data_IF_393037400672
#
_entry.id   IF_393037400672
#
_cell.length_a   1.000
_cell.length_b   1.000
_cell.length_c   1.000
_cell.angle_alpha   90.00
_cell.angle_beta   90.00
_cell.angle_gamma   90.00
#
_symmetry.space_group_name_H-M   'P 1'
#
loop_
_entity.id
_entity.type
_entity.pdbx_description
1 polymer ?
#
# COMPACT_ATOMS: atom_id res chain seq x y z
N UNK A 1 -23.11 -21.84 8.56
CA UNK A 1 -21.61 -21.20 8.40
C UNK A 1 -20.84 -20.93 9.63
N UNK A 2 -19.42 -21.28 9.26
CA UNK A 2 -18.47 -21.56 10.49
C UNK A 2 -18.64 -20.28 10.97
N UNK A 3 -18.71 -19.72 12.43
CA UNK A 3 -18.71 -18.64 13.36
C UNK A 3 -17.13 -18.51 13.66
N UNK A 4 -16.44 -17.70 12.66
CA UNK A 4 -15.23 -17.19 13.16
C UNK A 4 -15.15 -15.76 14.30
N UNK A 5 -14.62 -16.08 15.36
CA UNK A 5 -14.34 -15.32 16.37
C UNK A 5 -13.09 -14.07 15.66
N UNK A 6 -13.67 -13.10 14.73
CA UNK A 6 -12.97 -12.00 13.93
C UNK A 6 -12.49 -10.96 14.38
N UNK A 7 -11.05 -10.62 14.51
CA UNK A 7 -10.18 -9.56 14.79
C UNK A 7 -11.03 -7.87 14.17
N UNK A 8 -10.86 -9.05 12.54
CA UNK A 8 -11.34 -7.68 11.49
C UNK A 8 -12.15 -8.27 10.52
N UNK A 9 -12.83 -7.88 10.05
CA UNK A 9 -13.75 -8.03 8.72
C UNK A 9 -14.05 -7.32 7.68
N UNK A 10 -14.25 -7.83 6.29
CA UNK A 10 -14.15 -6.64 5.19
C UNK A 10 -14.64 -8.21 3.66
N UNK A 11 -15.63 -6.69 3.30
CA UNK A 11 -15.92 -7.63 1.78
C UNK A 11 -14.89 -7.24 0.61
N UNK A 12 -14.50 -8.24 -0.39
CA UNK A 12 -14.05 -8.40 -1.26
C UNK A 12 -14.53 -9.20 -2.34
N UNK A 13 -13.77 -9.32 -3.79
CA UNK A 13 -13.90 -9.59 -4.42
C UNK A 13 -12.52 -10.36 -5.50
N UNK A 14 -12.58 -11.46 -5.33
CA UNK A 14 -11.11 -12.48 -5.60
C UNK A 14 -11.12 -12.16 -7.09
N UNK A 15 -9.98 -11.96 -7.73
CA UNK A 15 -9.89 -11.05 -9.51
C UNK A 15 -8.53 -12.20 -9.66
N UNK A 16 -7.83 -12.66 -9.41
CA UNK A 16 -6.99 -13.98 -9.51
C UNK A 16 -6.19 -14.28 -8.15
N UNK A 17 -5.44 -15.25 -8.75
CA UNK A 17 -4.14 -16.25 -7.76
C UNK A 17 -5.17 -17.30 -7.06
N UNK A 18 -6.64 -17.26 -7.18
CA UNK A 18 -6.98 -18.95 -6.70
C UNK A 18 -7.34 -19.28 -8.42
N UNK A 19 -7.86 -21.06 -8.07
CA UNK A 19 -8.60 -21.71 -8.98
C UNK A 19 -9.60 -21.23 -9.53
N UNK A 20 -10.30 -20.04 -9.28
CA UNK A 20 -12.37 -19.59 -9.34
C UNK A 20 -12.48 -18.62 -10.02
N UNK A 21 -13.31 -18.76 -10.77
CA UNK A 21 -13.86 -18.14 -12.03
C UNK A 21 -13.90 -16.92 -11.52
N UNK A 22 -13.59 -16.14 -11.95
CA UNK A 22 -13.97 -14.06 -11.57
C UNK A 22 -15.09 -13.65 -11.37
N UNK A 23 -15.23 -13.30 -10.26
CA UNK A 23 -16.38 -12.87 -9.30
C UNK A 23 -17.15 -13.04 -8.70
N UNK A 24 -16.66 -13.41 -7.45
CA UNK A 24 -17.30 -13.99 -6.46
C UNK A 24 -17.36 -12.69 -4.99
N UNK A 25 -18.25 -12.63 -4.62
CA UNK A 25 -18.85 -11.85 -3.34
C UNK A 25 -18.12 -12.82 -2.43
N UNK A 26 -16.60 -12.22 -1.63
CA UNK A 26 -15.95 -13.24 -0.94
C UNK A 26 -15.76 -12.11 0.49
N UNK A 27 -15.59 -12.53 1.88
CA UNK A 27 -14.84 -11.99 2.40
C UNK A 27 -13.49 -12.27 3.33
N UNK A 28 -12.93 -11.11 3.39
CA UNK A 28 -11.64 -11.02 4.17
C UNK A 28 -11.68 -11.13 5.10
N UNK A 29 -11.42 -12.29 6.10
CA UNK A 29 -11.00 -12.09 7.82
C UNK A 29 -10.10 -12.11 8.58
N UNK A 30 -9.76 -11.58 9.33
CA UNK A 30 -8.49 -11.60 10.17
C UNK A 30 -8.79 -12.34 11.68
N UNK A 31 -8.61 -13.12 11.81
CA UNK A 31 -9.33 -13.93 13.13
C UNK A 31 -8.18 -13.68 14.26
N UNK A 32 -8.32 -14.10 15.68
CA UNK A 32 -7.54 -14.09 16.97
C UNK A 32 -6.06 -14.62 16.74
N UNK A 33 -6.33 -16.13 15.78
CA UNK A 33 -4.97 -16.81 15.92
C UNK A 33 -4.19 -16.07 14.68
N UNK A 34 -4.12 -14.72 14.28
CA UNK A 34 -3.41 -14.09 13.32
C UNK A 34 -3.60 -14.66 12.47
N UNK A 35 -4.93 -15.20 11.52
CA UNK A 35 -4.66 -16.03 10.27
C UNK A 35 -5.43 -14.95 9.85
N UNK A 36 -5.34 -15.24 8.20
CA UNK A 36 -6.23 -14.74 7.19
C UNK A 36 -6.79 -15.57 6.29
N UNK A 37 -8.05 -14.78 6.23
CA UNK A 37 -9.20 -15.90 5.69
C UNK A 37 -9.71 -15.29 4.71
N UNK A 38 -9.25 -16.14 3.70
CA UNK A 38 -10.45 -15.62 2.40
C UNK A 38 -11.77 -16.50 2.45
N UNK A 39 -12.88 -16.29 3.00
CA UNK A 39 -14.30 -16.70 2.98
C UNK A 39 -15.06 -16.82 1.58
N UNK A 40 -15.05 -18.07 0.95
CA UNK A 40 -15.79 -17.53 -0.96
C UNK A 40 -16.67 -18.31 -0.34
N UNK A 41 -18.23 -18.38 -1.64
CA UNK A 41 -19.03 -19.60 -1.65
C UNK A 41 -18.77 -21.01 -1.96
N UNK A 42 -17.46 -21.08 -2.63
CA UNK A 42 -16.58 -22.41 -2.70
C UNK A 42 -16.28 -22.94 -1.85
N UNK A 43 -15.70 -22.48 -0.78
CA UNK A 43 -14.31 -23.33 -0.50
C UNK A 43 -14.41 -21.58 0.69
N UNK A 44 -12.77 -22.06 1.70
CA UNK A 44 -12.45 -20.92 2.63
C UNK A 44 -11.21 -21.01 2.43
N UNK A 45 -10.52 -20.46 2.40
CA UNK A 45 -8.87 -20.30 2.28
C UNK A 45 -8.66 -19.59 3.65
N UNK A 46 -7.29 -20.32 4.64
CA UNK A 46 -6.89 -20.11 5.55
C UNK A 46 -5.23 -19.52 5.96
N UNK A 47 -5.33 -18.78 5.46
CA UNK A 47 -3.39 -18.44 5.57
C UNK A 47 -3.02 -17.98 7.02
N UNK A 48 -2.26 -18.73 7.79
CA UNK A 48 -1.29 -17.92 8.63
C UNK A 48 -0.26 -16.81 8.39
N UNK A 49 -0.49 -15.32 9.20
CA UNK A 49 0.28 -14.71 8.91
C UNK A 49 1.52 -14.52 8.25
N UNK A 50 1.91 -15.55 9.30
CA UNK A 50 3.40 -16.28 9.73
C UNK A 50 3.77 -16.75 7.54
N UNK A 51 2.60 -17.31 7.18
CA UNK A 51 2.90 -17.96 5.82
C UNK A 51 2.83 -16.80 4.87
N UNK A 52 2.39 -15.28 5.24
CA UNK A 52 2.41 -14.48 4.08
C UNK A 52 3.30 -14.02 4.41
N UNK A 53 4.47 -13.79 2.95
CA UNK A 53 5.40 -12.56 3.06
C UNK A 53 5.72 -11.41 2.47
N UNK A 54 4.50 -10.86 2.08
CA UNK A 54 3.93 -9.70 1.42
C UNK A 54 2.35 -9.20 1.62
N UNK A 55 1.85 -8.38 1.66
CA UNK A 55 0.77 -7.28 1.92
C UNK A 55 0.68 -6.33 0.81
N UNK A 56 0.77 -5.99 -0.21
CA UNK A 56 0.36 -5.13 -1.39
C UNK A 56 -1.05 -4.47 -0.91
N UNK A 57 -1.14 -3.27 -0.75
CA UNK A 57 -2.43 -2.17 -1.35
C UNK A 57 -2.01 -1.53 -2.16
N UNK A 58 -2.72 -1.52 -3.22
CA UNK A 58 -3.04 -0.33 -4.42
C UNK A 58 -4.11 0.18 -4.94
N UNK A 59 -4.46 1.54 -5.35
CA UNK A 59 -5.57 1.44 -6.60
C UNK A 59 -5.65 1.09 -7.68
N UNK A 60 -6.43 0.91 -8.52
CA UNK A 60 -6.91 -0.01 -9.30
C UNK A 60 -6.06 1.00 -10.92
N UNK A 61 -6.71 1.98 -10.51
CA UNK A 61 -6.10 3.53 -11.48
C UNK A 61 -3.69 3.12 -11.16
N UNK A 62 -3.40 2.85 -10.36
CA UNK A 62 -2.22 3.10 -10.07
C UNK A 62 -1.21 1.23 -11.09
N UNK A 63 -2.17 0.48 -11.19
CA UNK A 63 -1.88 -0.80 -11.61
C UNK A 63 -2.23 -0.84 -13.48
N UNK A 64 -2.64 0.49 -13.68
CA UNK A 64 -2.96 0.93 -15.00
C UNK A 64 -1.47 1.80 -15.46
N UNK A 65 -1.36 2.43 -14.81
CA UNK A 65 -0.46 3.76 -15.25
C UNK A 65 1.33 3.13 -14.59
N UNK A 66 1.64 2.55 -13.74
CA UNK A 66 3.41 2.04 -12.97
C UNK A 66 3.29 0.73 -14.71
N UNK A 67 4.53 0.72 -14.91
CA UNK A 67 5.39 -0.59 -15.16
C UNK A 67 4.83 -1.90 -14.20
N UNK A 68 5.31 -3.45 -14.23
CA UNK A 68 4.89 -4.34 -13.52
C UNK A 68 6.51 -4.08 -12.40
N UNK A 69 7.57 -3.53 -12.88
CA UNK A 69 8.91 -3.53 -12.44
C UNK A 69 8.96 -1.91 -11.24
N UNK A 70 7.99 -1.12 -11.34
CA UNK A 70 7.72 -0.13 -11.07
C UNK A 70 7.17 -0.59 -9.80
N UNK A 71 5.90 -1.51 -10.12
CA UNK A 71 5.03 -1.76 -8.80
C UNK A 71 5.96 -3.07 -7.68
N UNK A 72 6.54 -3.93 -8.62
CA UNK A 72 7.05 -4.61 -7.75
C UNK A 72 8.15 -4.04 -6.44
N UNK A 73 8.99 -2.75 -7.49
CA UNK A 73 9.74 -2.43 -6.07
C UNK A 73 9.01 -1.03 -5.27
N UNK A 74 7.83 -0.80 -5.21
CA UNK A 74 7.06 -0.18 -4.80
C UNK A 74 6.30 -0.86 -3.39
N UNK A 75 6.01 -2.07 -3.69
CA UNK A 75 5.15 -3.16 -2.99
C UNK A 75 6.59 -4.30 -1.96
N UNK A 76 7.36 -3.58 -2.45
CA UNK A 76 8.73 -5.22 -2.39
C UNK A 76 8.57 -6.20 -2.16
N UNK A 77 7.59 -6.74 -3.13
CA UNK A 77 7.56 -7.88 -3.56
C UNK A 77 8.81 -9.10 -3.78
N UNK A 78 9.98 -8.55 -4.17
CA UNK A 78 10.94 -9.59 -3.86
C UNK A 78 10.77 -10.12 -5.38
N UNK A 79 10.32 -10.10 -6.38
CA UNK A 79 10.24 -10.41 -7.79
C UNK A 79 9.39 -9.72 -8.47
N UNK A 80 9.18 -9.90 -9.92
CA UNK A 80 8.63 -9.24 -11.08
C UNK A 80 7.54 -9.94 -11.09
N UNK A 81 5.74 -9.42 -10.58
CA UNK A 81 5.04 -9.73 -10.77
C UNK A 81 4.12 -9.36 -12.23
N UNK A 82 3.52 -10.25 -12.67
CA UNK A 82 2.41 -10.30 -14.32
C UNK A 82 1.46 -9.26 -13.71
N UNK A 83 0.89 -8.43 -13.96
CA UNK A 83 0.24 -8.04 -13.76
C UNK A 83 -1.09 -7.98 -15.19
N UNK A 84 -0.50 -8.16 -15.98
CA UNK A 84 -1.45 -8.33 -17.45
C UNK A 84 -2.99 -8.91 -17.55
N UNK A 85 -3.07 -9.71 -16.60
CA UNK A 85 -4.56 -10.35 -15.87
C UNK A 85 -5.62 -9.19 -15.56
N UNK A 86 -4.44 -8.48 -14.45
CA UNK A 86 -5.53 -7.62 -13.38
C UNK A 86 -5.49 -6.02 -14.56
N UNK A 87 -4.06 -6.02 -15.30
CA UNK A 87 -4.65 -4.91 -16.63
C UNK A 87 -6.00 -5.10 -17.48
N UNK A 88 -6.08 -5.93 -17.65
CA UNK A 88 -7.39 -6.80 -18.81
C UNK A 88 -8.43 -6.58 -17.77
N UNK A 89 -8.75 -6.80 -16.58
CA UNK A 89 -9.69 -6.91 -15.67
C UNK A 89 -10.37 -5.39 -15.37
N UNK A 90 -9.33 -4.74 -15.69
CA UNK A 90 -9.55 -3.47 -15.23
C UNK A 90 -9.45 -2.23 -16.37
N UNK A 91 -9.61 -3.15 -17.57
CA UNK A 91 -10.01 -2.34 -19.02
C UNK A 91 -11.61 -2.69 -19.25
N UNK A 92 -12.10 -4.17 -18.60
CA UNK A 92 -13.47 -4.29 -18.74
C UNK A 92 -13.93 -4.11 -17.80
N UNK A 93 -13.56 -3.89 -16.78
CA UNK A 93 -14.35 -2.97 -15.00
C UNK A 93 -13.62 -1.55 -14.71
N UNK A 94 -13.93 -0.40 -15.78
CA UNK A 94 -13.88 0.51 -15.77
C UNK A 94 -13.78 1.41 -14.47
N UNK A 95 -14.88 0.72 -13.33
CA UNK A 95 -14.89 1.33 -12.15
C UNK A 95 -14.35 0.63 -10.92
N UNK A 96 -13.57 -0.26 -11.10
CA UNK A 96 -12.60 -0.73 -10.36
C UNK A 96 -11.18 -0.31 -10.26
N UNK A 97 -11.09 0.86 -11.03
CA UNK A 97 -9.90 1.54 -10.99
C UNK A 97 -9.69 2.25 -9.48
N UNK A 98 -10.96 2.82 -9.23
CA UNK A 98 -11.45 3.62 -8.07
C UNK A 98 -10.95 2.90 -6.58
N UNK A 99 -10.61 1.35 -6.97
CA UNK A 99 -11.22 0.75 -6.29
C UNK A 99 -9.48 0.23 -5.46
N UNK A 100 -9.49 -0.02 -4.39
CA UNK A 100 -8.01 -0.67 -3.66
C UNK A 100 -8.22 -2.37 -3.87
N UNK A 101 -7.03 -2.85 -4.56
CA UNK A 101 -6.53 -3.94 -4.83
C UNK A 101 -5.31 -4.62 -3.91
N UNK A 102 -5.88 -5.86 -3.33
CA UNK A 102 -5.03 -6.45 -2.12
C UNK A 102 -4.07 -7.30 -2.69
N UNK A 103 -3.23 -7.58 -2.66
CA UNK A 103 -2.31 -8.31 -3.31
C UNK A 103 -1.53 -9.03 -1.96
N UNK A 104 -1.49 -10.29 -2.69
CA UNK A 104 -1.09 -11.30 -0.85
C UNK A 104 -0.33 -12.20 -1.78
N UNK A 105 0.52 -12.04 -1.44
CA UNK A 105 2.05 -13.11 -1.51
C UNK A 105 2.49 -14.14 -0.63
N UNK A 106 2.15 -15.20 -0.84
CA UNK A 106 1.99 -16.54 0.65
C UNK A 106 3.79 -16.34 0.02
N UNK A 107 4.35 -17.07 1.33
CA UNK A 107 5.60 -17.45 1.25
C UNK A 107 5.53 -18.80 0.51
N UNK A 108 6.29 -19.41 -0.48
CA UNK A 108 5.86 -20.54 -1.24
C UNK A 108 5.68 -21.55 -0.48
N UNK A 109 4.16 -22.03 -0.24
CA UNK A 109 4.30 -23.21 -0.07
C UNK A 109 2.63 -23.80 -0.44
N UNK A 110 2.23 -24.77 -0.58
CA UNK A 110 1.15 -26.35 -1.41
C UNK A 110 1.12 -25.71 -2.96
N UNK A 111 0.75 -26.83 -3.25
CA UNK A 111 0.45 -27.14 -4.26
C UNK A 111 -0.73 -26.36 -5.51
N UNK A 112 -1.49 -25.50 -4.30
CA UNK A 112 -2.95 -25.23 -4.56
C UNK A 112 -2.47 -23.74 -4.90
N UNK A 113 -1.76 -23.23 -4.41
CA UNK A 113 -1.15 -21.87 -4.40
C UNK A 113 0.27 -22.17 -5.38
N UNK A 114 0.57 -22.79 -5.69
CA UNK A 114 1.95 -22.95 -7.26
C UNK A 114 1.23 -22.62 -8.54
N UNK A 115 -0.03 -22.67 -8.84
CA UNK A 115 -0.32 -22.14 -10.03
C UNK A 115 -0.57 -20.62 -10.14
N UNK A 116 -0.05 -19.78 -9.33
CA UNK A 116 -0.37 -18.12 -9.06
C UNK A 116 0.61 -17.74 -8.11
N UNK A 117 1.52 -16.84 -8.16
CA UNK A 117 2.37 -16.11 -7.43
C UNK A 117 2.08 -15.28 -6.46
N UNK A 118 0.41 -14.97 -6.36
CA UNK A 118 0.08 -13.89 -5.23
C UNK A 118 -1.44 -14.09 -5.61
N UNK A 119 -2.61 -13.76 -4.58
CA UNK A 119 -3.85 -14.19 -4.99
C UNK A 119 -4.34 -12.36 -4.42
N UNK A 120 -5.00 -11.54 -5.58
CA UNK A 120 -5.63 -10.60 -5.65
C UNK A 120 -6.90 -10.41 -5.97
N UNK A 121 -7.08 -9.26 -4.90
CA UNK A 121 -8.44 -9.26 -4.51
C UNK A 121 -8.59 -7.83 -4.75
N UNK A 122 -9.92 -7.45 -4.84
CA UNK A 122 -10.80 -5.96 -4.99
C UNK A 122 -11.42 -5.80 -3.90
N UNK A 123 -11.26 -4.52 -3.29
CA UNK A 123 -12.36 -4.50 -1.93
C UNK A 123 -13.35 -3.68 -2.55
N UNK A 124 -14.60 -4.21 -1.80
CA UNK A 124 -15.90 -3.94 -2.43
C UNK A 124 -16.31 -3.12 -1.89
N UNK A 125 -17.53 -1.45 -1.47
CA UNK A 125 -17.75 -0.79 -1.35
C UNK A 125 -18.53 -1.34 0.28
N UNK A 126 -19.07 -2.24 0.01
CA UNK A 126 -20.25 -2.66 0.84
C UNK A 126 -19.75 -2.90 2.53
N UNK A 127 -18.41 -3.19 2.66
CA UNK A 127 -17.96 -3.70 3.91
C UNK A 127 -16.42 -3.15 4.10
N UNK A 128 -16.16 -1.43 3.45
CA UNK A 128 -14.82 -0.99 3.04
C UNK A 128 -14.26 -0.59 4.48
N UNK A 129 -13.68 -1.62 5.32
CA UNK A 129 -12.29 -1.16 5.72
C UNK A 129 -11.44 -1.47 6.26
N UNK A 130 -10.67 -1.42 5.46
CA UNK A 130 -9.14 -1.87 5.19
C UNK A 130 -8.55 -1.29 5.54
N UNK A 131 -8.36 0.40 6.05
CA UNK A 131 -7.77 1.27 6.89
C UNK A 131 -7.54 0.82 8.26
N UNK A 132 -8.50 0.12 8.79
CA UNK A 132 -8.52 -0.44 9.95
C UNK A 132 -7.53 -1.82 9.85
N UNK A 133 -7.89 -2.54 9.14
CA UNK A 133 -7.20 -3.78 8.94
C UNK A 133 -5.88 -3.41 8.83
N UNK A 134 -5.06 -2.25 8.04
CA UNK A 134 -3.46 -2.36 7.54
C UNK A 134 -2.91 -1.50 9.11
N UNK A 135 -3.97 -0.79 9.93
CA UNK A 135 -2.95 -0.06 11.13
C UNK A 135 -3.01 -1.01 12.11
N UNK A 136 -3.37 -2.69 11.85
CA UNK A 136 -3.36 -3.80 13.11
C UNK A 136 -1.70 -3.99 13.12
N UNK A 137 -1.18 -4.19 13.79
CA UNK A 137 0.52 -3.98 14.66
C UNK A 137 0.73 -5.35 13.67
N UNK A 138 0.34 -6.43 13.32
CA UNK A 138 0.65 -8.06 13.21
C UNK A 138 0.55 -8.00 11.23
N UNK A 139 -0.97 -6.74 10.60
CA UNK A 139 -0.46 -6.55 9.29
C UNK A 139 0.05 -5.62 8.69
N UNK A 140 0.56 -4.24 10.12
CA UNK A 140 1.47 -3.45 9.04
C UNK A 140 2.69 -3.83 9.09
N UNK A 141 2.95 -4.91 9.76
CA UNK A 141 4.93 -5.33 9.52
C UNK A 141 5.01 -5.86 8.15
N UNK A 142 3.92 -6.68 7.81
CA UNK A 142 4.07 -7.43 6.61
C UNK A 142 2.91 -6.59 5.35
N UNK A 143 2.34 -5.23 5.70
CA UNK A 143 2.16 -4.73 4.51
C UNK A 143 2.72 -3.55 4.30
N UNK A 144 2.65 -3.23 2.87
CA UNK A 144 2.57 -1.90 1.84
C UNK A 144 1.79 -1.35 1.24
N UNK A 145 1.60 -0.34 1.06
CA UNK A 145 0.40 0.65 1.03
C UNK A 145 0.99 1.50 -0.06
N UNK A 146 0.58 1.62 -1.24
CA UNK A 146 0.76 2.68 -2.68
C UNK A 146 -0.23 3.41 -2.35
N UNK A 147 -0.22 4.59 -1.35
CA UNK A 147 -1.35 5.23 -1.13
C UNK A 147 -1.90 6.15 -2.21
N UNK A 148 -1.13 6.55 -3.64
CA UNK A 148 -1.07 8.06 -4.66
C UNK A 148 -2.53 7.29 -5.39
N UNK A 149 -3.29 7.76 -5.13
CA UNK A 149 -4.44 8.05 -5.90
C UNK A 149 -3.93 9.63 -7.21
N UNK A 150 -3.68 9.22 -8.24
CA UNK A 150 -2.81 10.17 -9.30
C UNK A 150 -4.92 11.06 -9.53
N UNK A 151 -4.49 12.30 -8.68
CA UNK A 151 -5.24 13.15 -9.24
C UNK A 151 -4.60 13.62 -10.52
N UNK A 152 -5.57 13.75 -11.71
CA UNK A 152 -5.40 14.13 -12.85
C UNK A 152 -4.04 16.08 -12.74
N UNK A 153 -3.59 16.22 -11.33
CA UNK A 153 -3.46 17.43 -11.29
C UNK A 153 -1.84 17.17 -11.41
N UNK A 154 -1.24 16.14 -11.26
CA UNK A 154 -0.04 15.70 -10.59
C UNK A 154 0.69 15.76 -11.70
N UNK A 155 0.12 15.50 -12.84
CA UNK A 155 1.18 14.77 -14.11
C UNK A 155 1.84 15.90 -14.42
N UNK A 156 1.32 17.29 -14.41
CA UNK A 156 1.81 18.02 -14.65
C UNK A 156 3.15 18.97 -13.78
N UNK A 157 2.71 18.15 -12.36
CA UNK A 157 4.17 18.77 -11.53
C UNK A 157 5.12 17.90 -11.90
N UNK A 158 4.96 16.36 -12.02
CA UNK A 158 5.89 15.73 -12.37
C UNK A 158 7.14 15.90 -13.56
N UNK A 159 6.38 16.48 -14.67
CA UNK A 159 7.19 17.46 -15.54
C UNK A 159 8.24 18.32 -15.05
N UNK A 160 7.72 18.77 -14.63
CA UNK A 160 8.62 20.00 -13.77
C UNK A 160 9.82 19.47 -12.86
N UNK A 161 9.42 18.43 -12.16
CA UNK A 161 10.36 17.98 -11.49
C UNK A 161 11.24 16.80 -11.60
N UNK A 162 11.01 16.47 -12.66
CA UNK A 162 12.53 15.27 -14.24
C UNK A 162 13.18 16.47 -14.70
N UNK A 163 12.67 17.69 -14.91
CA UNK A 163 13.39 18.80 -15.69
C UNK A 163 14.52 19.54 -14.74
N UNK A 164 14.20 19.30 -13.47
CA UNK A 164 15.20 20.36 -12.18
C UNK A 164 16.17 19.67 -11.82
N UNK A 165 15.88 18.40 -12.04
CA UNK A 165 16.78 17.22 -11.53
C UNK A 165 17.79 17.00 -12.44
N UNK A 166 17.34 17.40 -13.70
CA UNK A 166 18.74 16.80 -14.74
C UNK A 166 19.12 18.33 -15.23
N UNK A 167 18.77 19.26 -14.73
CA UNK A 167 19.50 20.75 -14.76
C UNK A 167 20.44 20.58 -13.75
N UNK A 168 19.92 20.73 -12.65
CA UNK A 168 20.70 20.69 -11.61
C UNK A 168 22.47 19.69 -11.56
N UNK A 169 21.41 18.10 -12.30
CA UNK A 169 22.71 17.21 -12.72
C UNK A 169 23.83 18.01 -13.39
N UNK A 170 23.27 19.07 -14.31
CA UNK A 170 24.56 19.02 -15.45
C UNK A 170 25.12 20.38 -15.01
N UNK A 171 24.69 21.06 -14.06
CA UNK A 171 25.45 22.32 -13.50
C UNK A 171 26.18 21.80 -11.98
N UNK A 172 25.94 20.73 -11.49
CA UNK A 172 27.11 19.98 -10.41
C UNK A 172 28.33 19.43 -11.13
N UNK A 173 28.05 19.04 -12.46
CA UNK A 173 29.13 18.41 -13.57
C UNK A 173 29.68 19.80 -13.95
N UNK A 174 30.04 20.58 -14.00
CA UNK A 174 30.70 22.00 -14.31
C UNK A 174 31.31 22.32 -12.94
N UNK A 175 30.84 22.43 -11.90
CA UNK A 175 31.76 23.05 -10.55
C UNK A 175 33.18 22.37 -10.06
N UNK A 176 33.08 20.69 -10.88
CA UNK A 176 34.05 19.38 -10.14
C UNK A 176 35.73 20.10 -10.77
N UNK A 177 35.68 21.14 -11.00
CA UNK A 177 36.91 21.20 -12.21
C UNK A 177 37.54 23.12 -11.12
N UNK A 178 36.88 23.58 -10.42
CA UNK A 178 37.90 24.56 -9.30
C UNK A 178 37.55 24.32 -8.13
N UNK A 179 38.54 24.39 -7.49
CA UNK A 179 38.49 24.65 -6.28
C UNK A 179 39.47 22.86 -5.91
N UNK A 180 40.77 22.78 -5.80
CA UNK A 180 41.78 22.65 -5.32
C UNK A 180 42.05 23.91 -4.17
N UNK A 181 42.49 23.36 -2.69
CA UNK A 181 43.32 24.08 -2.11
C UNK A 181 42.47 25.51 -1.33
N UNK A 182 42.18 25.10 -0.10
CA UNK A 182 43.24 25.38 1.13
C UNK A 182 42.10 24.59 2.68
N UNK A 183 42.97 24.13 3.53
CA UNK A 183 42.65 23.63 4.69
C UNK A 183 43.38 24.78 5.55
N UNK A 184 42.58 25.20 6.70
CA UNK A 184 43.02 25.13 7.96
C UNK A 184 42.11 24.54 9.11
N UNK A 185 42.53 23.62 10.16
CA UNK A 185 41.99 22.86 11.23
C UNK A 185 41.17 23.80 12.00
N UNK A 186 40.47 23.58 12.63
CA UNK A 186 40.57 23.13 14.05
C UNK A 186 39.16 22.82 14.90
N UNK A 187 39.16 22.27 15.82
CA UNK A 187 37.95 22.57 17.26
C UNK A 187 36.47 21.54 17.03
N UNK A 188 37.04 20.25 17.41
CA UNK A 188 35.77 19.62 18.61
C UNK A 188 34.78 20.47 19.12
N UNK A 189 33.46 19.75 19.12
CA UNK A 189 32.60 20.16 19.74
C UNK A 189 31.25 18.96 20.13
N UNK A 190 31.09 18.20 21.31
CA UNK A 190 30.14 17.43 21.07
C UNK A 190 28.64 18.27 21.26
N UNK A 191 27.43 18.07 21.01
CA UNK A 191 26.31 18.66 21.51
C UNK A 191 25.34 17.74 21.38
N UNK A 192 24.93 17.23 22.16
CA UNK A 192 23.51 16.76 22.92
C UNK A 192 22.38 18.04 22.52
N UNK A 193 21.66 17.54 22.16
CA UNK A 193 20.27 18.23 22.01
C UNK A 193 18.83 17.33 22.75
N UNK A 194 18.14 18.19 23.63
CA UNK A 194 17.47 17.65 24.61
C UNK A 194 16.34 17.79 24.12
N UNK A 195 15.28 16.46 24.44
CA UNK A 195 13.53 17.62 24.20
C UNK A 195 12.98 18.20 25.36
N UNK A 196 12.59 19.41 24.75
CA UNK A 196 11.60 20.33 25.74
C UNK A 196 10.21 20.13 25.03
N UNK A 197 9.42 20.11 25.26
CA UNK A 197 7.84 20.43 25.62
C UNK A 197 7.13 21.43 25.18
N UNK A 198 5.72 21.71 25.40
CA UNK A 198 5.01 22.44 26.07
C UNK A 198 5.28 23.44 24.83
N UNK A 199 3.70 23.73 23.79
CA UNK A 199 2.85 25.08 23.46
C UNK A 199 1.30 24.49 23.71
N UNK A 200 0.66 25.28 24.55
CA UNK A 200 -0.47 25.23 25.34
C UNK A 200 -1.57 25.24 24.67
N UNK A 201 -2.59 24.40 24.53
CA UNK A 201 -3.98 24.85 24.32
C UNK A 201 -4.79 26.03 24.69
N UNK A 202 -5.17 26.78 23.67
CA UNK A 202 -6.09 28.32 24.17
C UNK A 202 -7.66 27.80 23.14
N UNK A 203 -8.43 27.35 24.80
CA UNK A 203 -9.53 27.75 24.80
C UNK A 203 -10.45 29.13 24.37
N UNK A 204 -11.38 29.31 23.77
CA UNK A 204 -12.23 30.42 23.72
C UNK A 204 -13.78 29.34 24.17
N UNK A 205 -14.20 29.68 25.29
CA UNK A 205 -15.74 29.10 25.63
C UNK A 205 -16.65 30.78 24.87
N UNK A 206 -18.02 30.57 25.03
CA UNK A 206 -19.20 31.08 24.88
C UNK A 206 -19.98 30.89 23.81
N UNK A 207 -21.36 30.50 23.63
CA UNK A 207 -22.56 30.45 23.77
C UNK A 207 -23.22 31.22 23.43
N UNK A 208 -24.48 31.05 22.83
CA UNK A 208 -25.74 31.57 23.33
C UNK A 208 -26.48 30.26 22.63
N UNK A 209 -27.66 30.40 23.52
CA UNK A 209 -28.55 29.53 22.92
C UNK A 209 -29.94 29.64 22.53
N UNK A 210 -30.91 29.35 22.20
CA UNK A 210 -32.57 29.63 21.88
C UNK A 210 -32.98 28.61 21.09
N UNK A 211 -34.11 27.33 21.77
CA UNK A 211 -35.23 27.19 22.52
C UNK A 211 -36.27 28.21 22.00
N UNK A 212 -36.81 27.44 20.83
CA UNK A 212 -38.12 27.57 20.19
C UNK A 212 -39.16 26.43 19.90
#
# INVERSE_FOLDING_TARGET
>A
MKKYKAKWVGAVAIVSGLSTTLRRDSILLLNRRDELIIDGPYRSIVMPLESIERIGVLYGESIMRKSDRDLSTRLALGMMPNFSYIRAYLMRNPQAKNQRFIMIKPFATSEEIERSDMIVLVESPTLSNLKTLLKRPEIASIACVVEKRHNKRDEKAGKQKDNIDLLEKKSAKQQHLQIKENIPRHDTGVHELWASGDIKLRGVDNNDSKSG
#
